data_IF_927085995598
#
_entry.id   IF_927085995598
#
_cell.length_a   1.000
_cell.length_b   1.000
_cell.length_c   1.000
_cell.angle_alpha   90.00
_cell.angle_beta   90.00
_cell.angle_gamma   90.00
#
_symmetry.space_group_name_H-M   'P 1'
#
loop_
_entity.id
_entity.type
_entity.pdbx_description
1 polymer ?
#
# COMPACT_ATOMS: atom_id res chain seq x y z
N UNK A 1 -4.93 -17.20 -2.30
CA UNK A 1 -5.59 -15.66 -3.25
C UNK A 1 -4.25 -14.83 -2.58
N UNK A 2 -3.34 -14.77 -3.28
CA UNK A 2 -2.33 -13.49 -2.63
C UNK A 2 -3.74 -12.29 -2.42
N UNK A 3 -3.22 -11.49 -1.10
CA UNK A 3 -3.90 -10.30 -1.16
C UNK A 3 -2.76 -9.11 -1.79
N UNK A 4 -3.55 -8.49 -2.91
CA UNK A 4 -2.87 -6.70 -2.94
C UNK A 4 -2.63 -5.73 -2.58
N UNK A 5 -1.84 -5.48 -1.96
CA UNK A 5 -1.87 -4.52 -0.89
C UNK A 5 -0.89 -3.39 -2.20
N UNK A 6 -1.91 -2.11 -1.84
CA UNK A 6 -1.58 -1.17 -2.69
C UNK A 6 -0.81 0.10 -2.14
N UNK A 7 0.55 0.63 -2.23
CA UNK A 7 1.10 1.38 -1.86
C UNK A 7 1.85 2.58 -2.52
N UNK A 8 2.23 3.62 -2.23
CA UNK A 8 2.94 5.14 -2.46
C UNK A 8 3.80 5.60 -2.07
N UNK A 9 5.03 5.94 -2.51
CA UNK A 9 5.62 6.70 -2.03
C UNK A 9 5.43 8.11 -1.56
N UNK A 10 6.12 8.43 -0.16
CA UNK A 10 5.08 9.58 0.79
C UNK A 10 6.61 10.58 1.17
N UNK A 11 7.30 10.87 0.09
CA UNK A 11 8.29 12.02 -0.08
C UNK A 11 8.46 13.15 0.86
N UNK A 12 7.28 14.09 0.60
CA UNK A 12 6.46 14.61 2.26
C UNK A 12 7.04 14.30 3.33
N UNK A 13 6.93 13.52 3.73
CA UNK A 13 6.99 12.92 5.30
C UNK A 13 9.02 12.59 5.60
N UNK A 14 9.60 12.27 4.32
CA UNK A 14 11.12 12.11 4.05
C UNK A 14 11.48 10.87 3.29
N UNK A 15 12.77 11.31 2.20
CA UNK A 15 13.12 9.85 1.84
C UNK A 15 13.13 8.64 1.95
N UNK A 16 12.10 8.52 0.97
CA UNK A 16 11.89 6.70 0.93
C UNK A 16 10.38 6.18 2.21
N UNK A 17 10.03 7.48 2.71
CA UNK A 17 8.33 6.92 3.36
C UNK A 17 7.60 6.39 2.62
N UNK A 18 7.10 5.56 2.86
CA UNK A 18 5.76 5.29 2.07
C UNK A 18 4.67 4.89 2.66
N UNK A 19 3.01 5.11 1.80
CA UNK A 19 1.96 4.55 2.70
C UNK A 19 1.38 3.27 2.12
N UNK A 20 0.40 2.67 2.47
CA UNK A 20 -0.16 1.28 2.31
C UNK A 20 -1.18 0.95 2.72
N UNK A 21 -2.66 0.80 1.25
CA UNK A 21 -3.62 0.56 2.22
C UNK A 21 -3.52 -1.09 3.08
N UNK A 22 -3.52 -1.41 3.87
CA UNK A 22 -3.66 -2.22 4.63
C UNK A 22 -4.90 -2.92 5.65
N UNK A 23 -5.47 -3.61 5.76
CA UNK A 23 -6.32 -4.05 6.54
C UNK A 23 -7.73 -2.89 6.60
N UNK A 24 -8.03 -2.28 5.08
CA UNK A 24 -9.20 -1.37 5.43
C UNK A 24 -8.73 -0.10 5.40
N UNK A 25 -7.46 0.18 5.95
CA UNK A 25 -7.34 1.38 6.12
C UNK A 25 -5.84 2.18 5.73
N UNK A 26 -5.33 3.46 5.40
CA UNK A 26 -4.07 3.52 5.20
C UNK A 26 -3.52 3.64 6.25
N UNK A 27 -1.99 2.97 6.15
CA UNK A 27 -0.90 3.14 6.90
C UNK A 27 0.55 3.49 6.58
N UNK A 28 0.97 4.31 7.15
CA UNK A 28 2.34 5.19 7.26
C UNK A 28 3.52 3.95 7.91
N UNK A 29 4.38 3.61 6.88
CA UNK A 29 5.58 3.00 7.09
C UNK A 29 7.28 4.12 6.62
N UNK A 30 8.13 3.96 7.39
CA UNK A 30 9.08 4.82 7.39
C UNK A 30 9.98 4.31 5.89
N UNK A 31 9.66 3.18 5.39
CA UNK A 31 10.27 2.68 4.93
C UNK A 31 9.66 1.44 4.30
N UNK A 32 9.78 1.07 2.83
CA UNK A 32 9.30 -0.08 1.85
C UNK A 32 9.97 -1.41 2.56
N UNK A 33 11.12 -1.29 2.89
CA UNK A 33 11.26 -2.59 4.03
C UNK A 33 10.54 -3.01 5.30
N UNK A 34 9.91 -1.65 6.19
CA UNK A 34 9.11 -1.86 7.41
C UNK A 34 7.62 -2.43 6.69
N UNK A 35 7.35 -1.79 5.95
CA UNK A 35 6.06 -2.38 5.24
C UNK A 35 6.42 -4.15 4.53
N UNK A 36 6.67 -4.18 4.40
CA UNK A 36 7.14 -5.75 3.91
C UNK A 36 7.22 -6.79 4.97
N UNK A 37 8.11 -6.35 6.15
CA UNK A 37 8.29 -6.93 7.08
C UNK A 37 7.27 -6.93 8.09
N UNK A 38 5.95 -6.03 8.40
CA UNK A 38 5.02 -5.79 8.91
C UNK A 38 3.89 -6.94 7.76
N UNK A 39 4.11 -6.91 6.81
CA UNK A 39 2.93 -7.75 5.65
C UNK A 39 3.13 -9.06 5.61
N UNK A 40 4.75 -9.58 6.40
CA UNK A 40 5.16 -10.62 6.17
C UNK A 40 4.61 -11.25 8.05
N UNK A 41 4.31 -10.50 8.85
CA UNK A 41 3.34 -11.02 10.01
C UNK A 41 1.51 -11.26 9.97
N UNK A 42 1.52 -10.34 8.98
CA UNK A 42 -0.16 -10.00 8.66
C UNK A 42 -0.83 -11.23 7.64
N UNK A 43 -0.02 -11.28 6.89
CA UNK A 43 -0.22 -12.18 5.46
C UNK A 43 0.49 -13.08 4.90
N UNK A 44 0.37 -14.09 5.15
CA UNK A 44 0.78 -15.69 4.54
C UNK A 44 1.08 -15.32 2.99
N UNK A 45 0.80 -14.76 1.96
CA UNK A 45 0.89 -14.04 0.55
C UNK A 45 0.38 -13.14 -0.08
N UNK A 46 1.32 -12.06 -0.24
CA UNK A 46 0.65 -10.70 -1.05
C UNK A 46 1.44 -10.51 -1.72
N UNK A 47 0.88 -9.46 -2.89
CA UNK A 47 1.80 -8.34 -3.77
C UNK A 47 1.50 -7.16 -3.29
N UNK A 48 2.08 -7.02 -4.36
CA UNK A 48 2.49 -5.47 -3.77
C UNK A 48 2.35 -4.44 -5.17
N UNK A 49 1.50 -3.71 -5.37
CA UNK A 49 1.17 -2.79 -6.17
C UNK A 49 1.35 -1.13 -6.08
N UNK A 50 2.10 -0.79 -7.05
CA UNK A 50 2.52 0.65 -6.11
C UNK A 50 0.97 1.61 -7.07
N UNK A 51 0.70 2.57 -6.40
CA UNK A 51 0.09 3.14 -7.00
C UNK A 51 0.73 4.80 -7.04
N UNK A 52 0.50 5.13 -8.44
CA UNK A 52 1.25 6.39 -9.11
C UNK A 52 -0.04 7.52 -9.63
N UNK A 53 0.63 8.82 -10.03
CA UNK A 53 -0.68 9.84 -10.03
C UNK A 53 -1.22 9.31 -11.60
N UNK A 54 -0.46 8.26 -12.90
CA UNK A 54 -1.27 7.46 -13.84
C UNK A 54 -2.27 6.59 -13.26
N UNK A 55 -1.87 6.15 -12.41
CA UNK A 55 -2.99 4.66 -12.28
C UNK A 55 -3.87 5.23 -11.00
N UNK A 56 -4.16 5.81 -9.71
CA UNK A 56 -4.78 6.31 -8.99
C UNK A 56 -6.35 6.18 -9.28
N UNK A 57 -6.57 6.82 -10.19
CA UNK A 57 -7.79 7.27 -10.50
C UNK A 57 -8.42 5.83 -10.99
N UNK A 58 -8.17 5.31 -11.78
CA UNK A 58 -8.45 4.00 -12.52
C UNK A 58 -8.79 2.40 -11.16
N UNK A 59 -8.07 2.81 -10.08
CA UNK A 59 -8.12 2.18 -8.64
C UNK A 59 -8.89 2.69 -8.40
N UNK A 60 -9.06 3.93 -8.00
CA UNK A 60 -9.75 4.59 -7.03
C UNK A 60 -11.77 4.13 -8.07
N UNK A 61 -11.88 4.40 -8.96
CA UNK A 61 -12.74 3.77 -9.47
C UNK A 61 -13.01 2.55 -9.62
N UNK A 62 -11.90 1.40 -10.05
CA UNK A 62 -11.98 -0.25 -9.56
C UNK A 62 -12.80 -0.23 -7.88
N UNK A 63 -13.16 0.83 -7.35
CA UNK A 63 -12.94 0.23 -5.84
C UNK A 63 -12.31 -0.34 -4.93
N UNK A 64 -11.41 -0.23 -5.35
CA UNK A 64 -9.77 -0.68 -5.02
C UNK A 64 -9.56 0.11 -2.94
N UNK A 65 -10.30 1.24 -2.96
CA UNK A 65 -10.11 2.06 -1.67
C UNK A 65 -11.49 2.27 -1.16
N UNK A 66 -12.61 1.29 -1.15
CA UNK A 66 -13.93 1.23 -0.63
C UNK A 66 -14.27 0.48 0.31
N UNK A 67 -13.46 -0.63 0.29
CA UNK A 67 -13.50 -1.54 1.13
C UNK A 67 -12.81 -1.52 2.27
N UNK A 68 -13.61 -0.99 3.61
CA UNK A 68 -12.95 -1.35 5.40
C UNK A 68 -14.16 -2.21 5.77
#
# INVERSE_FOLDING_TARGET
>A
MAITIYWQEQPEFGPGWVSAWVGGEVEMFPSMSRLRQHLMFEYDDYELSEVTQDNWRELYDAGVFRHG
#
